data_IF_257093251204
#
_entry.id   IF_257093251204
#
_cell.length_a   1.000
_cell.length_b   1.000
_cell.length_c   1.000
_cell.angle_alpha   90.00
_cell.angle_beta   90.00
_cell.angle_gamma   90.00
#
_symmetry.space_group_name_H-M   'P 1'
#
loop_
_entity.id
_entity.type
_entity.pdbx_description
1 polymer ?
#
# COMPACT_ATOMS: atom_id res chain seq x y z
N UNK A 1 -3.56 -0.41 14.35
CA UNK A 1 -1.81 -1.08 14.03
C UNK A 1 -1.07 -0.29 14.56
N UNK A 2 -0.03 -1.09 15.46
CA UNK A 2 0.88 -0.42 15.93
C UNK A 2 2.16 -0.01 14.66
N UNK A 3 3.12 0.61 15.01
CA UNK A 3 3.99 0.82 14.64
C UNK A 3 5.36 -0.73 13.44
N UNK A 4 5.10 -1.16 14.83
CA UNK A 4 5.55 -2.82 14.81
C UNK A 4 4.91 -3.43 13.57
N UNK A 5 3.45 -3.51 13.68
CA UNK A 5 2.72 -3.95 12.20
C UNK A 5 2.78 -3.62 11.25
N UNK A 6 3.10 -2.44 10.97
CA UNK A 6 3.06 -1.21 9.89
C UNK A 6 4.85 -1.67 9.38
N UNK A 7 5.52 -1.67 10.31
CA UNK A 7 6.90 -2.03 9.17
C UNK A 7 6.79 -3.83 8.95
N UNK A 8 6.11 -4.56 9.52
CA UNK A 8 6.06 -5.75 9.00
C UNK A 8 5.58 -6.19 7.35
N UNK A 9 5.09 -4.99 7.25
CA UNK A 9 4.34 -5.13 5.29
C UNK A 9 5.67 -4.06 4.46
N UNK A 10 6.46 -4.03 5.23
CA UNK A 10 7.94 -4.02 3.91
C UNK A 10 7.86 -4.77 3.73
N UNK A 11 8.12 -4.60 2.41
CA UNK A 11 8.54 -6.03 1.35
C UNK A 11 7.54 -6.37 0.78
N UNK A 12 5.97 -6.22 1.18
CA UNK A 12 5.03 -7.29 1.42
C UNK A 12 4.43 -6.57 0.08
N UNK A 13 3.58 -7.71 -1.07
CA UNK A 13 3.23 -7.25 -2.34
C UNK A 13 1.34 -7.45 -2.11
N UNK A 14 0.83 -5.90 -2.26
CA UNK A 14 -0.63 -5.74 -1.90
C UNK A 14 -1.71 -5.54 -3.44
N UNK A 15 -2.95 -5.29 -2.74
CA UNK A 15 -3.60 -5.05 -4.25
C UNK A 15 -3.93 -3.60 -3.61
N UNK A 16 -4.05 -2.91 -4.52
CA UNK A 16 -4.38 -1.10 -4.03
C UNK A 16 -5.75 -0.80 -4.86
N UNK A 17 -6.81 -0.03 -4.08
CA UNK A 17 -8.29 0.30 -4.93
C UNK A 17 -7.69 1.88 -4.86
N UNK A 18 -7.67 2.01 -6.49
CA UNK A 18 -7.42 3.01 -7.25
C UNK A 18 -8.50 4.06 -6.95
N UNK A 19 -8.29 5.39 -5.84
CA UNK A 19 -9.40 6.43 -6.25
C UNK A 19 -9.90 7.25 -7.32
N UNK A 20 -10.74 7.35 -7.17
CA UNK A 20 -11.90 7.88 -8.10
C UNK A 20 -12.33 7.38 -9.88
N UNK A 21 -11.53 5.62 -9.61
CA UNK A 21 -11.84 4.83 -10.75
C UNK A 21 -12.53 3.76 -10.60
N UNK A 22 -13.01 3.82 -9.20
CA UNK A 22 -14.46 2.79 -9.60
C UNK A 22 -14.50 1.90 -9.13
N UNK A 23 -13.69 1.11 -9.58
CA UNK A 23 -13.22 -0.76 -9.76
C UNK A 23 -12.03 -1.10 -9.87
N UNK A 24 -10.97 -0.32 -10.02
CA UNK A 24 -9.33 -1.31 -10.06
C UNK A 24 -8.77 -1.18 -9.03
N UNK A 25 -8.23 -2.59 -9.02
CA UNK A 25 -7.67 -2.77 -8.45
C UNK A 25 -6.13 -3.17 -8.92
N UNK A 26 -4.93 -2.47 -8.88
CA UNK A 26 -3.46 -2.53 -8.98
C UNK A 26 -2.69 -3.19 -7.86
N UNK A 27 -2.28 -4.03 -8.41
CA UNK A 27 -0.82 -4.67 -7.67
C UNK A 27 0.41 -4.24 -7.40
N UNK A 28 0.71 -3.94 -6.19
CA UNK A 28 1.65 -3.44 -5.93
C UNK A 28 2.56 -3.45 -5.16
N UNK A 29 3.90 -3.37 -4.80
CA UNK A 29 4.81 -3.63 -3.59
C UNK A 29 5.36 -2.30 -3.11
N UNK A 30 4.99 -2.79 -1.79
CA UNK A 30 5.23 -2.12 0.15
C UNK A 30 6.67 -1.86 -0.01
N UNK A 31 7.22 -0.58 -0.16
CA UNK A 31 8.28 -0.41 -0.33
C UNK A 31 8.93 0.57 1.22
N UNK A 32 8.02 1.40 1.67
CA UNK A 32 8.31 1.88 3.17
C UNK A 32 6.77 2.04 3.92
N UNK A 33 6.95 2.11 5.16
CA UNK A 33 5.32 2.32 5.86
C UNK A 33 6.02 3.89 7.42
N UNK A 34 4.90 4.70 7.02
CA UNK A 34 4.67 5.60 8.01
C UNK A 34 3.55 5.60 8.67
N UNK A 35 3.38 6.46 9.63
CA UNK A 35 2.24 7.13 10.58
C UNK A 35 2.25 8.76 9.94
N UNK A 36 1.38 9.40 9.33
CA UNK A 36 1.22 10.59 9.30
C UNK A 36 0.29 10.96 9.13
N UNK A 37 -0.11 11.86 10.53
CA UNK A 37 -1.49 13.03 11.05
C UNK A 37 -2.52 11.65 11.47
N UNK A 38 -1.62 10.88 12.27
CA UNK A 38 -2.32 9.44 13.03
C UNK A 38 -2.92 8.14 12.04
N UNK A 39 -2.27 9.00 10.96
CA UNK A 39 -2.64 7.88 9.77
C UNK A 39 -1.88 7.13 9.40
N UNK A 40 -1.86 5.10 8.95
CA UNK A 40 -1.19 4.73 8.53
C UNK A 40 -0.92 5.23 6.72
N UNK A 41 0.48 4.95 6.64
CA UNK A 41 0.59 5.55 4.74
C UNK A 41 1.42 4.24 4.39
N UNK A 42 1.31 3.80 2.88
CA UNK A 42 2.05 3.00 2.61
C UNK A 42 2.68 3.46 1.29
N UNK A 43 4.20 3.53 1.58
CA UNK A 43 4.90 3.93 -0.04
C UNK A 43 4.95 2.49 -0.82
N UNK A 44 4.04 2.97 -2.25
CA UNK A 44 4.00 1.64 -2.77
C UNK A 44 4.48 1.84 -4.73
N UNK A 45 4.56 0.90 -5.06
CA UNK A 45 5.12 1.20 -6.54
C UNK A 45 4.14 -0.49 -7.29
N UNK A 46 4.16 -0.02 -8.25
CA UNK A 46 3.23 -0.91 -9.36
C UNK A 46 4.32 -2.04 -9.44
N UNK A 47 3.68 -3.33 -9.57
CA UNK A 47 4.39 -4.65 -9.68
C UNK A 47 5.48 -4.55 -10.96
N UNK A 48 4.38 -4.01 -12.20
CA UNK A 48 4.95 -3.71 -13.59
C UNK A 48 4.95 -2.30 -13.88
N UNK A 49 6.22 -1.67 -14.06
CA UNK A 49 6.60 -0.47 -14.55
C UNK A 49 7.62 0.93 -13.37
N UNK A 50 7.19 1.56 -13.33
CA UNK A 50 8.01 2.52 -12.55
C UNK A 50 6.50 3.60 -11.60
N UNK A 51 7.27 4.09 -10.59
CA UNK A 51 6.53 5.59 -9.82
C UNK A 51 6.32 4.83 -8.21
N UNK A 52 6.15 5.74 -7.26
CA UNK A 52 6.02 5.54 -6.22
C UNK A 52 4.90 6.86 -5.76
N UNK A 53 4.30 5.96 -4.67
CA UNK A 53 2.76 7.37 -4.20
C UNK A 53 2.88 6.45 -2.62
N UNK A 54 2.59 7.40 -1.74
CA UNK A 54 1.74 7.02 -0.74
C UNK A 54 0.25 6.79 -0.66
N UNK A 55 -0.11 5.96 0.12
CA UNK A 55 -1.70 5.53 -0.11
C UNK A 55 -2.02 5.32 1.56
N UNK A 56 -2.91 5.79 1.80
CA UNK A 56 -3.65 5.19 2.83
C UNK A 56 -3.70 3.88 3.01
N UNK A 57 -3.45 3.13 4.07
CA UNK A 57 -3.37 1.06 4.11
C UNK A 57 -4.36 0.81 4.19
N UNK A 58 -5.75 1.77 4.55
CA UNK A 58 -7.10 1.04 4.20
C UNK A 58 -7.53 1.07 3.38
N UNK A 59 -6.60 1.34 1.95
CA UNK A 59 -6.95 1.20 0.54
C UNK A 59 -6.50 0.10 -0.18
N UNK A 60 -5.72 -0.59 0.76
CA UNK A 60 -5.48 -1.82 0.15
C UNK A 60 -5.64 -3.28 0.87
N UNK A 61 -5.48 -4.36 0.35
CA UNK A 61 -5.88 -5.71 0.66
C UNK A 61 -4.68 -6.69 0.27
N UNK A 62 -4.63 -7.86 1.29
CA UNK A 62 -3.63 -8.79 0.54
C UNK A 62 -4.00 -9.02 -0.83
N UNK A 63 -2.91 -9.74 -1.46
CA UNK A 63 -2.79 -10.52 -2.48
C UNK A 63 -3.25 -11.96 -1.85
N UNK A 64 -4.12 -12.50 -2.30
CA UNK A 64 -4.94 -13.85 -2.58
C UNK A 64 -3.75 -14.91 -3.44
N UNK A 65 -3.17 -16.02 -2.78
CA UNK A 65 -2.83 -17.01 -3.43
C UNK A 65 -4.23 -17.88 -4.26
#
# INVERSE_FOLDING_TARGET
MTLTEARALVGTDRLWLVPGTGKVLVGVRVDDVRVSYGRTQLQVQPLSGRGHRWIDAEMTQDVED
#
